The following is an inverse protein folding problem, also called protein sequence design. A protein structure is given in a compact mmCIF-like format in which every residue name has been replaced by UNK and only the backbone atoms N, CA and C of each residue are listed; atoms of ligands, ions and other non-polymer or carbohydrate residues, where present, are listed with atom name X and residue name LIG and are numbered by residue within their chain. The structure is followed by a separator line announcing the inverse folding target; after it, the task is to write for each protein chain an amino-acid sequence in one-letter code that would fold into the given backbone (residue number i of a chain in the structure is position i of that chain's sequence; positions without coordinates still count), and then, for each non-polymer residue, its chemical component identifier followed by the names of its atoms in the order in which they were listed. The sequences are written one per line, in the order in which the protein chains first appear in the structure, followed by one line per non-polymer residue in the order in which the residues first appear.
data_IF_864724822344
#
_entry.id   IF_864724822344
#
_cell.length_a   1.000
_cell.length_b   1.000
_cell.length_c   1.000
_cell.angle_alpha   90.00
_cell.angle_beta   90.00
_cell.angle_gamma   90.00
#
_symmetry.space_group_name_H-M   'P 1'
#
loop_
_entity.id
_entity.type
_entity.pdbx_description
1 polymer ?
#
# COMPACT_ATOMS: atom_id res chain seq x y z
N UNK A 1 -72.84 -69.73 -7.31
CA UNK A 1 -72.18 -70.83 -8.23
C UNK A 1 -70.74 -70.28 -8.63
N UNK A 2 -69.71 -70.88 -7.81
CA UNK A 2 -68.20 -70.22 -8.16
C UNK A 2 -67.70 -70.93 -9.80
N UNK A 3 -67.29 -69.39 -10.44
CA UNK A 3 -66.78 -69.94 -11.91
C UNK A 3 -65.58 -70.31 -11.33
N UNK A 4 -65.37 -71.30 -11.78
CA UNK A 4 -64.19 -71.93 -11.73
C UNK A 4 -63.03 -72.09 -12.59
N UNK A 5 -62.57 -70.61 -12.37
CA UNK A 5 -61.34 -70.35 -12.89
C UNK A 5 -60.48 -71.96 -13.52
N UNK A 6 -60.37 -71.94 -14.87
CA UNK A 6 -59.68 -72.92 -15.85
C UNK A 6 -58.18 -72.99 -15.49
N UNK A 7 -57.50 -74.08 -15.04
CA UNK A 7 -56.20 -73.97 -14.42
C UNK A 7 -55.41 -73.57 -15.73
N UNK A 8 -55.78 -74.45 -16.84
CA UNK A 8 -54.83 -73.79 -18.06
C UNK A 8 -54.44 -72.38 -18.34
N UNK A 9 -55.99 -71.46 -18.33
CA UNK A 9 -56.21 -69.91 -18.59
C UNK A 9 -55.14 -69.02 -17.48
N UNK A 10 -54.94 -69.73 -15.74
CA UNK A 10 -54.58 -69.18 -14.73
C UNK A 10 -53.24 -69.42 -15.21
N UNK A 11 -52.28 -70.81 -15.27
CA UNK A 11 -51.28 -70.98 -16.37
C UNK A 11 -50.54 -69.63 -16.85
N UNK A 12 -51.29 -69.98 -18.34
CA UNK A 12 -51.06 -68.89 -19.49
C UNK A 12 -51.17 -67.25 -18.60
N UNK A 13 -52.01 -66.71 -17.86
CA UNK A 13 -51.80 -65.83 -17.42
C UNK A 13 -50.01 -65.31 -16.68
N UNK A 14 -50.45 -66.33 -15.74
CA UNK A 14 -48.87 -66.32 -14.72
C UNK A 14 -47.35 -66.07 -16.07
N UNK A 15 -47.25 -67.28 -16.87
CA UNK A 15 -46.30 -66.59 -18.10
C UNK A 15 -46.38 -65.85 -18.84
N UNK A 16 -47.64 -65.01 -19.06
CA UNK A 16 -47.62 -63.68 -19.50
C UNK A 16 -47.27 -62.64 -18.48
N UNK A 17 -47.89 -62.75 -17.38
CA UNK A 17 -47.33 -61.76 -16.05
C UNK A 17 -45.76 -61.89 -16.32
N UNK A 18 -45.13 -63.19 -15.81
CA UNK A 18 -43.51 -63.28 -16.44
C UNK A 18 -43.00 -62.42 -16.74
N UNK A 19 -43.27 -62.63 -18.19
CA UNK A 19 -42.62 -62.19 -19.47
C UNK A 19 -42.61 -60.82 -19.32
N UNK A 20 -43.57 -60.29 -19.06
CA UNK A 20 -44.27 -58.76 -19.31
C UNK A 20 -43.34 -57.87 -17.89
N UNK A 21 -43.29 -58.80 -17.03
CA UNK A 21 -42.76 -58.01 -15.67
C UNK A 21 -40.86 -58.67 -15.91
N UNK A 22 -40.22 -59.56 -16.82
CA UNK A 22 -38.82 -59.54 -16.90
C UNK A 22 -38.52 -58.67 -18.06
N UNK A 23 -39.41 -58.57 -19.06
CA UNK A 23 -39.49 -57.52 -19.81
C UNK A 23 -39.24 -56.04 -19.54
N UNK A 24 -39.97 -55.64 -18.76
CA UNK A 24 -39.83 -54.24 -17.19
C UNK A 24 -38.66 -53.89 -16.61
N UNK A 25 -38.00 -55.02 -16.75
CA UNK A 25 -37.24 -55.48 -15.44
C UNK A 25 -35.81 -55.19 -16.26
N UNK A 26 -35.83 -56.00 -17.68
CA UNK A 26 -35.15 -55.56 -18.52
C UNK A 26 -34.78 -53.73 -19.22
N UNK A 27 -35.37 -53.34 -19.36
CA UNK A 27 -35.56 -52.08 -19.83
C UNK A 27 -35.25 -50.94 -18.34
N UNK A 28 -35.66 -51.61 -17.05
CA UNK A 28 -34.97 -50.73 -15.97
C UNK A 28 -33.85 -51.03 -16.19
N UNK A 29 -33.37 -51.62 -16.04
CA UNK A 29 -31.87 -52.22 -16.00
C UNK A 29 -30.94 -51.63 -16.88
N UNK A 30 -31.57 -51.66 -18.14
CA UNK A 30 -30.71 -50.50 -19.36
C UNK A 30 -30.96 -48.93 -18.98
N UNK A 31 -31.60 -48.56 -18.71
CA UNK A 31 -32.42 -46.98 -18.23
C UNK A 31 -31.15 -46.68 -16.98
N UNK A 32 -31.34 -47.34 -15.85
CA UNK A 32 -30.13 -47.51 -14.69
C UNK A 32 -28.63 -47.23 -15.06
N UNK A 33 -28.44 -48.01 -16.17
CA UNK A 33 -26.83 -48.68 -17.41
C UNK A 33 -26.66 -47.16 -17.92
N UNK A 34 -27.54 -46.49 -18.41
CA UNK A 34 -27.34 -45.11 -18.77
C UNK A 34 -27.24 -44.30 -17.94
N UNK A 35 -27.88 -43.75 -17.03
CA UNK A 35 -28.12 -43.17 -15.98
C UNK A 35 -26.19 -43.24 -14.85
N UNK A 36 -26.23 -44.49 -14.85
CA UNK A 36 -24.69 -44.55 -14.32
C UNK A 36 -23.90 -43.82 -14.76
N UNK A 37 -23.82 -43.97 -16.48
CA UNK A 37 -22.94 -43.62 -17.35
C UNK A 37 -22.43 -42.01 -17.40
N UNK A 38 -23.93 -41.65 -17.37
CA UNK A 38 -24.11 -39.94 -17.54
C UNK A 38 -23.61 -39.45 -16.59
N UNK A 39 -24.18 -40.32 -14.90
CA UNK A 39 -23.38 -39.53 -13.73
C UNK A 39 -21.79 -39.43 -13.97
N UNK A 40 -21.36 -40.64 -13.99
CA UNK A 40 -20.19 -40.84 -14.15
C UNK A 40 -19.28 -39.82 -14.82
N UNK A 41 -19.79 -39.71 -16.39
CA UNK A 41 -19.45 -38.07 -17.31
C UNK A 41 -19.20 -36.84 -16.61
N UNK A 42 -20.72 -36.67 -15.86
CA UNK A 42 -20.77 -35.46 -14.96
C UNK A 42 -19.97 -35.25 -13.87
N UNK A 43 -19.56 -36.57 -13.12
CA UNK A 43 -18.49 -36.61 -12.26
C UNK A 43 -17.37 -36.15 -12.48
N UNK A 44 -16.77 -36.34 -14.10
CA UNK A 44 -15.50 -36.38 -14.31
C UNK A 44 -15.35 -34.52 -14.96
N UNK A 45 -16.28 -34.05 -14.99
CA UNK A 45 -16.45 -32.71 -15.65
C UNK A 45 -16.12 -31.95 -14.92
N UNK A 46 -17.20 -32.26 -13.69
CA UNK A 46 -17.14 -31.64 -12.37
C UNK A 46 -15.64 -31.52 -11.87
N UNK A 47 -15.01 -32.71 -11.75
CA UNK A 47 -13.87 -32.99 -11.06
C UNK A 47 -12.62 -32.11 -11.90
N UNK A 48 -12.72 -32.19 -13.48
CA UNK A 48 -11.91 -31.08 -14.36
C UNK A 48 -12.29 -29.64 -13.99
N UNK A 49 -13.25 -29.47 -13.73
CA UNK A 49 -13.65 -27.62 -13.13
C UNK A 49 -13.05 -27.60 -12.53
N UNK A 50 -13.25 -28.41 -11.31
CA UNK A 50 -12.68 -27.90 -9.77
C UNK A 50 -10.87 -28.03 -9.43
N UNK A 51 -10.12 -29.07 -10.31
CA UNK A 51 -8.80 -28.42 -10.24
C UNK A 51 -8.30 -27.24 -11.07
N UNK A 52 -9.18 -27.17 -12.00
CA UNK A 52 -8.66 -26.29 -12.75
C UNK A 52 -9.05 -24.25 -12.26
N UNK A 53 -10.02 -24.47 -11.14
CA UNK A 53 -10.44 -23.76 -10.19
C UNK A 53 -9.61 -23.89 -9.19
N UNK A 54 -8.98 -24.85 -8.74
CA UNK A 54 -7.68 -25.10 -7.73
C UNK A 54 -6.58 -24.05 -8.19
N UNK A 55 -6.26 -24.64 -9.50
CA UNK A 55 -4.82 -24.04 -9.89
C UNK A 55 -4.94 -22.32 -10.47
N UNK A 56 -6.37 -21.56 -10.80
CA UNK A 56 -6.62 -20.73 -10.73
C UNK A 56 -6.43 -19.41 -9.45
N UNK A 57 -7.01 -20.02 -8.12
CA UNK A 57 -7.00 -20.09 -6.86
C UNK A 57 -5.52 -20.29 -6.45
N UNK A 58 -4.86 -21.35 -6.26
CA UNK A 58 -3.30 -21.41 -5.90
C UNK A 58 -2.18 -20.35 -6.78
N UNK A 59 -2.60 -19.77 -8.50
CA UNK A 59 -1.70 -18.71 -9.18
C UNK A 59 -2.23 -17.39 -8.09
N UNK A 60 -3.50 -17.10 -7.75
CA UNK A 60 -3.64 -15.89 -7.57
C UNK A 60 -3.56 -15.32 -5.78
N UNK A 61 -3.31 -17.11 -5.12
CA UNK A 61 -2.54 -16.82 -3.79
C UNK A 61 -1.41 -16.52 -3.73
N UNK A 62 -0.48 -17.25 -4.63
CA UNK A 62 0.99 -17.05 -5.36
C UNK A 62 0.97 -15.11 -5.44
N UNK A 63 0.44 -14.95 -6.71
CA UNK A 63 0.46 -13.25 -7.06
C UNK A 63 0.07 -12.44 -5.90
N UNK A 64 -1.00 -12.77 -4.66
CA UNK A 64 -1.06 -11.64 -3.97
C UNK A 64 0.08 -11.75 -2.76
N UNK A 65 0.46 -12.71 -2.55
CA UNK A 65 1.37 -13.17 -1.60
C UNK A 65 3.14 -12.00 -2.13
N UNK A 66 3.01 -12.24 -3.48
CA UNK A 66 3.96 -11.33 -4.46
C UNK A 66 3.84 -9.40 -4.24
N UNK A 67 2.18 -9.54 -4.63
CA UNK A 67 2.02 -7.98 -4.08
C UNK A 67 2.11 -7.64 -2.21
N UNK A 68 1.93 -8.50 -1.47
CA UNK A 68 2.28 -8.21 0.27
C UNK A 68 3.43 -8.27 0.67
N UNK A 69 4.57 -8.76 -0.13
CA UNK A 69 6.34 -8.64 0.24
C UNK A 69 6.72 -7.09 -0.82
N UNK A 70 5.55 -6.43 -1.89
CA UNK A 70 6.28 -5.35 -2.45
C UNK A 70 6.00 -4.66 -1.60
N UNK A 71 4.46 -4.76 -0.79
CA UNK A 71 4.07 -3.66 -0.21
C UNK A 71 5.34 -3.42 1.78
N UNK A 72 5.69 -4.31 1.54
CA UNK A 72 6.15 -4.38 2.61
C UNK A 72 7.47 -3.56 2.19
N UNK A 73 8.01 -3.82 1.23
CA UNK A 73 9.31 -3.00 0.97
C UNK A 73 8.98 -1.49 0.26
N UNK A 74 7.60 -1.14 -0.14
CA UNK A 74 7.48 0.12 -0.43
C UNK A 74 8.21 0.86 1.05
N UNK A 75 6.69 0.15 2.08
CA UNK A 75 6.46 0.35 3.56
C UNK A 75 8.23 1.47 4.00
N UNK A 76 8.81 -0.11 4.29
CA UNK A 76 9.82 0.04 4.92
C UNK A 76 11.08 1.26 3.89
N UNK A 77 10.77 1.42 2.82
CA UNK A 77 11.35 2.16 2.07
C UNK A 77 10.88 3.78 2.50
N UNK A 78 9.37 4.05 2.48
CA UNK A 78 8.83 4.96 3.53
C UNK A 78 9.17 5.66 4.30
N UNK A 79 9.06 4.75 5.33
CA UNK A 79 9.84 4.64 6.54
C UNK A 79 11.55 5.32 6.46
N UNK A 80 12.40 4.64 5.88
CA UNK A 80 13.48 5.17 5.71
C UNK A 80 13.50 6.74 4.82
N UNK A 81 12.75 6.92 3.85
CA UNK A 81 13.22 8.08 3.62
C UNK A 81 12.58 9.69 4.69
N UNK A 82 11.29 9.11 5.07
CA UNK A 82 10.90 10.06 6.63
C UNK A 82 12.43 10.12 7.49
N UNK A 83 13.03 9.48 7.56
CA UNK A 83 13.87 9.54 8.70
C UNK A 83 14.80 10.32 8.23
N UNK A 84 15.36 10.25 6.75
CA UNK A 84 16.21 11.09 6.17
C UNK A 84 15.55 12.57 6.16
N UNK A 85 14.09 12.57 5.68
CA UNK A 85 13.96 14.16 5.77
C UNK A 85 13.83 14.86 7.19
N UNK A 86 13.45 14.11 7.84
CA UNK A 86 14.04 14.62 9.36
C UNK A 86 14.97 15.15 9.41
N UNK A 87 15.98 14.20 9.49
CA UNK A 87 17.59 14.48 9.42
C UNK A 87 18.24 15.43 9.03
N UNK A 88 17.61 15.85 7.58
CA UNK A 88 18.25 16.91 6.44
C UNK A 88 17.45 18.23 7.20
N UNK A 89 16.08 18.30 7.68
CA UNK A 89 15.63 19.50 7.97
C UNK A 89 16.28 19.87 9.45
N UNK A 90 16.58 18.85 10.50
CA UNK A 90 17.46 19.10 11.31
C UNK A 90 19.03 20.10 10.87
N UNK A 91 19.23 19.57 10.11
CA UNK A 91 20.89 20.16 9.88
C UNK A 91 20.26 21.65 8.91
N UNK A 92 19.39 21.58 8.52
CA UNK A 92 19.05 22.96 7.64
C UNK A 92 18.40 23.73 8.77
N UNK A 93 18.25 23.39 9.64
CA UNK A 93 18.39 24.58 10.72
C UNK A 93 19.11 24.81 11.77
N UNK A 94 20.46 23.95 11.94
CA UNK A 94 21.53 24.26 12.68
C UNK A 94 21.88 24.69 11.33
N UNK A 95 22.55 24.52 10.29
CA UNK A 95 23.18 25.00 9.35
C UNK A 95 22.24 26.77 9.24
N UNK A 96 21.14 27.04 9.10
CA UNK A 96 21.13 28.24 9.27
C UNK A 96 20.68 29.06 10.31
N UNK A 97 21.16 28.96 11.55
CA UNK A 97 21.30 29.59 12.86
C UNK A 97 22.26 29.99 12.84
N UNK A 98 23.40 28.77 12.03
CA UNK A 98 24.84 29.07 12.42
C UNK A 98 25.01 30.69 11.44
N UNK A 99 24.70 30.15 9.93
CA UNK A 99 24.24 31.27 8.96
C UNK A 99 23.91 32.55 9.94
N UNK A 100 22.61 32.81 10.55
CA UNK A 100 22.79 34.13 11.15
C UNK A 100 23.68 34.73 12.40
N UNK A 101 24.23 33.43 12.86
CA UNK A 101 25.28 34.26 14.53
C UNK A 101 26.13 34.89 13.40
N UNK A 102 26.86 34.04 12.34
CA UNK A 102 27.99 34.47 11.62
C UNK A 102 27.67 35.69 10.94
N UNK A 103 26.59 36.09 10.52
CA UNK A 103 26.12 37.15 9.79
C UNK A 103 25.78 38.49 10.97
N UNK A 104 25.31 37.90 12.41
CA UNK A 104 25.68 38.68 13.15
C UNK A 104 26.91 39.27 13.58
N UNK A 105 27.85 38.25 13.92
CA UNK A 105 29.65 38.67 14.55
C UNK A 105 29.83 39.19 13.51
N UNK A 106 29.90 39.36 12.03
CA UNK A 106 29.90 39.87 11.30
C UNK A 106 29.91 41.63 10.71
N UNK A 107 28.29 41.74 11.44
CA UNK A 107 28.20 43.25 11.10
C UNK A 107 28.59 43.92 12.68
N UNK A 108 28.76 42.68 13.81
CA UNK A 108 29.07 44.00 15.15
C UNK A 108 30.65 44.31 14.77
N UNK A 109 31.36 43.01 14.11
CA UNK A 109 33.22 43.12 14.01
C UNK A 109 33.09 44.93 13.38
N UNK A 110 32.25 44.91 12.00
CA UNK A 110 32.32 46.03 11.21
C UNK A 110 32.16 47.13 11.79
N UNK A 111 30.47 47.06 12.71
CA UNK A 111 30.46 48.27 13.02
C UNK A 111 31.47 48.69 14.94
N UNK A 112 32.08 47.93 15.13
CA UNK A 112 32.76 47.95 16.14
C UNK A 112 34.25 48.71 15.45
N UNK A 113 34.59 48.12 14.18
CA UNK A 113 35.78 48.83 13.74
C UNK A 113 35.55 50.41 12.65
N UNK A 114 34.39 50.62 12.46
CA UNK A 114 34.21 51.18 11.94
C UNK A 114 33.80 52.53 13.25
N UNK A 115 33.41 52.16 14.84
CA UNK A 115 33.57 52.96 15.53
C UNK A 115 34.75 53.34 15.37
N UNK A 116 36.03 52.28 16.07
CA UNK A 116 37.15 52.75 16.54
C UNK A 116 37.44 53.74 15.40
N UNK A 117 37.40 53.71 14.13
CA UNK A 117 38.22 54.34 12.94
C UNK A 117 37.47 56.12 12.84
N UNK A 118 36.03 56.18 12.99
CA UNK A 118 35.40 57.18 13.35
C UNK A 118 36.43 58.00 14.56
N UNK A 119 36.82 57.44 15.82
CA UNK A 119 37.42 58.05 17.08
C UNK A 119 38.64 58.31 17.00
N UNK A 120 39.31 57.71 16.12
CA UNK A 120 40.53 57.98 15.31
C UNK A 120 40.82 58.99 14.44
N UNK A 121 39.55 59.55 13.80
CA UNK A 121 39.43 60.47 12.59
C UNK A 121 39.21 61.70 13.69
N UNK A 122 38.26 61.51 15.00
CA UNK A 122 37.61 62.77 15.80
C UNK A 122 39.15 63.60 16.01
N UNK A 123 39.94 62.82 16.44
CA UNK A 123 41.38 62.92 17.18
C UNK A 123 42.27 64.19 16.18
N UNK A 124 42.23 65.61 16.58
CA UNK A 124 43.02 66.90 15.34
C UNK A 124 44.63 66.27 15.29
N UNK A 125 44.65 65.88 14.29
CA UNK A 125 46.44 65.66 13.92
C UNK A 125 47.35 66.55 13.82
N UNK A 126 46.77 68.03 13.73
CA UNK A 126 47.88 68.82 14.63
C UNK A 126 47.59 69.47 16.17
N UNK A 127 46.77 69.45 16.63
CA UNK A 127 46.70 69.95 18.19
C UNK A 127 46.56 68.10 19.04
N UNK A 128 46.13 67.43 18.74
CA UNK A 128 45.67 66.14 19.57
C UNK A 128 44.60 66.23 20.37
N UNK A 129 43.83 67.32 20.08
CA UNK A 129 42.27 67.33 20.89
C UNK A 129 41.53 66.80 20.36
N UNK A 130 40.60 65.90 21.40
CA UNK A 130 39.62 64.77 20.28
C UNK A 130 38.64 65.71 20.45
N UNK A 131 37.78 66.02 19.11
CA UNK A 131 36.53 67.03 18.75
C UNK A 131 35.52 65.86 19.27
N UNK A 132 35.52 64.55 19.49
CA UNK A 132 34.14 63.96 19.45
C UNK A 132 33.00 64.15 20.50
N UNK A 133 33.11 65.05 21.35
CA UNK A 133 32.30 65.66 22.16
C UNK A 133 31.59 67.14 21.26
N UNK A 134 32.42 67.85 20.77
CA UNK A 134 32.18 69.13 20.10
C UNK A 134 30.92 68.64 18.75
N UNK A 135 31.64 67.45 17.78
CA UNK A 135 31.14 66.89 16.68
C UNK A 135 29.96 66.69 17.27
N UNK A 136 29.18 65.59 18.44
CA UNK A 136 28.21 65.45 18.85
C UNK A 136 27.44 66.51 19.25
N UNK A 137 27.45 68.10 19.67
CA UNK A 137 26.73 68.73 20.09
C UNK A 137 26.47 69.23 18.79
N UNK A 138 27.09 69.41 17.70
CA UNK A 138 26.85 69.74 16.06
C UNK A 138 25.77 68.98 15.52
N UNK A 139 26.20 67.29 15.55
CA UNK A 139 25.05 66.82 15.10
C UNK A 139 23.56 66.82 15.74
N UNK A 140 23.68 66.68 16.90
CA UNK A 140 22.37 66.86 17.62
C UNK A 140 21.51 68.02 17.45
N UNK A 141 22.24 69.33 17.06
CA UNK A 141 21.98 70.13 16.64
C UNK A 141 21.54 70.00 14.97
N UNK A 142 21.97 69.67 14.52
CA UNK A 142 21.39 69.48 12.81
C UNK A 142 20.39 68.31 13.14
N UNK A 143 19.95 67.30 13.72
CA UNK A 143 18.77 66.59 13.82
C UNK A 143 17.30 67.36 14.55
N UNK A 144 17.34 68.56 14.88
CA UNK A 144 16.56 68.86 15.45
C UNK A 144 15.65 70.38 15.00
N UNK A 145 15.97 70.85 13.57
CA UNK A 145 16.07 71.24 12.37
C UNK A 145 14.81 70.81 11.26
#
# INVERSE_FOLDING_TARGET
MMAGTDPQKQLLTLIRDFATEKSQGERRIVGLKKRIQELRSELDLANAELEDTKRLKETAEQDLKGYEVELARNEASIQTLEVRISLIQDEILIAGSDLEALKTSEFEEKIASLGEELQRRCICPSCHVDNAQALNEILQASDRN
#
